data_IF_417547786850
#
_entry.id   IF_417547786850
#
_cell.length_a   1.000
_cell.length_b   1.000
_cell.length_c   1.000
_cell.angle_alpha   90.00
_cell.angle_beta   90.00
_cell.angle_gamma   90.00
#
_symmetry.space_group_name_H-M   'P 1'
#
loop_
_entity.id
_entity.type
_entity.pdbx_description
1 polymer ?
#
# COMPACT_ATOMS: atom_id res chain seq x y z
N UNK A 1 1.38 8.67 -7.52
CA UNK A 1 2.28 8.05 -6.15
C UNK A 1 1.46 6.95 -5.94
N UNK A 2 2.14 5.89 -4.98
CA UNK A 2 1.35 4.94 -4.10
C UNK A 2 1.98 5.24 -2.91
N UNK A 3 1.23 4.58 -1.96
CA UNK A 3 1.39 4.06 -0.71
C UNK A 3 2.00 2.73 -0.47
N UNK A 4 3.24 3.35 0.66
CA UNK A 4 4.30 2.47 1.31
C UNK A 4 4.86 2.59 2.41
N UNK A 5 4.26 1.54 3.67
CA UNK A 5 4.76 2.35 4.90
C UNK A 5 5.48 0.76 5.70
N UNK A 6 6.46 1.33 6.36
CA UNK A 6 7.55 -0.03 6.97
C UNK A 6 7.37 0.26 8.36
N UNK A 7 7.25 -0.49 8.81
CA UNK A 7 6.56 -0.13 10.86
C UNK A 7 7.56 -1.74 11.33
N UNK A 8 8.44 -1.50 12.59
CA UNK A 8 8.57 -2.80 13.23
C UNK A 8 8.12 -2.66 14.20
N UNK A 9 7.92 -3.89 14.59
CA UNK A 9 7.22 -4.71 16.14
C UNK A 9 8.17 -5.02 17.26
N UNK A 10 8.31 -4.46 18.32
CA UNK A 10 9.04 -5.01 19.17
C UNK A 10 8.15 -5.22 20.19
N UNK A 11 8.87 -5.83 21.45
CA UNK A 11 8.05 -6.44 22.75
C UNK A 11 7.66 -4.84 23.44
N UNK A 12 6.56 -4.68 23.80
CA UNK A 12 6.20 -3.76 25.22
C UNK A 12 5.19 -3.68 25.79
N UNK A 13 5.11 -2.44 26.33
CA UNK A 13 3.14 -2.19 26.74
C UNK A 13 2.97 -1.32 25.70
N UNK A 14 1.20 -2.32 24.74
CA UNK A 14 0.64 -1.41 24.19
C UNK A 14 0.12 0.01 24.03
N UNK A 15 0.14 0.17 25.82
CA UNK A 15 -1.07 1.52 25.88
C UNK A 15 0.25 2.71 25.75
N UNK A 16 2.37 2.09 25.58
CA UNK A 16 2.93 3.02 25.90
C UNK A 16 3.34 3.07 23.99
N UNK A 17 3.89 5.13 23.69
CA UNK A 17 3.86 5.45 22.66
C UNK A 17 5.52 5.01 22.54
N UNK A 18 6.06 4.57 21.30
CA UNK A 18 7.86 4.54 21.15
C UNK A 18 8.40 6.10 21.31
N UNK A 19 9.33 6.34 20.83
CA UNK A 19 10.42 7.09 21.59
C UNK A 19 10.13 8.54 20.33
N UNK A 20 9.23 8.01 19.32
CA UNK A 20 8.74 8.51 17.61
C UNK A 20 7.46 9.15 18.26
N UNK A 21 6.73 9.12 19.00
CA UNK A 21 5.41 9.75 19.91
C UNK A 21 4.51 9.49 19.17
N UNK A 22 4.38 8.43 17.63
CA UNK A 22 3.07 8.13 17.45
C UNK A 22 3.08 6.74 16.82
N UNK A 23 3.97 5.94 17.10
CA UNK A 23 4.23 4.40 17.08
C UNK A 23 3.55 3.71 18.30
N UNK A 24 3.27 2.75 18.61
CA UNK A 24 2.83 2.07 19.72
C UNK A 24 3.18 0.61 19.96
N UNK A 25 3.48 -0.07 20.28
CA UNK A 25 4.16 -1.40 21.21
C UNK A 25 3.29 -2.29 19.94
N UNK A 26 3.70 -3.28 19.06
CA UNK A 26 2.98 -4.48 18.50
C UNK A 26 3.71 -5.34 19.05
N UNK A 27 2.71 -6.72 19.20
CA UNK A 27 3.43 -8.02 19.31
C UNK A 27 3.39 -8.39 18.18
N UNK A 28 4.07 -9.37 17.53
CA UNK A 28 3.88 -10.12 16.10
C UNK A 28 3.17 -10.70 16.13
N UNK A 29 2.23 -11.64 17.13
CA UNK A 29 1.35 -12.43 17.39
C UNK A 29 -0.61 -11.70 16.73
N UNK A 30 -0.15 -10.48 17.60
CA UNK A 30 -1.53 -10.13 17.39
C UNK A 30 -1.24 -8.92 16.03
N UNK A 31 -0.55 -8.56 15.25
CA UNK A 31 -0.11 -8.16 14.01
C UNK A 31 -0.42 -9.57 12.74
N UNK A 32 0.23 -10.81 13.07
CA UNK A 32 -0.08 -12.04 12.49
C UNK A 32 -1.68 -12.27 12.19
N UNK A 33 -2.72 -12.05 13.52
CA UNK A 33 -3.56 -12.56 13.85
C UNK A 33 -4.91 -10.96 13.31
N UNK A 34 -4.42 -10.35 13.33
CA UNK A 34 -4.71 -8.67 12.57
C UNK A 34 -4.89 -9.18 11.02
N UNK A 35 -3.84 -9.03 10.48
CA UNK A 35 -3.91 -9.46 8.85
C UNK A 35 -3.85 -10.62 8.30
N UNK A 36 -4.23 -12.06 9.14
CA UNK A 36 -5.10 -12.84 8.38
C UNK A 36 -6.06 -12.89 9.12
N UNK A 37 -6.84 -12.13 9.82
CA UNK A 37 -8.55 -12.04 10.00
C UNK A 37 -8.43 -13.23 11.01
N UNK A 38 -7.84 -14.00 11.82
CA UNK A 38 -7.94 -15.17 12.56
C UNK A 38 -8.59 -14.57 14.34
N UNK A 39 -8.98 -15.59 15.29
CA UNK A 39 -8.89 -14.97 16.48
C UNK A 39 -10.00 -14.48 16.63
N UNK A 40 -9.48 -13.02 17.83
CA UNK A 40 -9.93 -12.40 18.12
C UNK A 40 -11.12 -11.10 16.76
N UNK A 41 -9.70 -10.92 16.12
CA UNK A 41 -9.70 -10.48 14.53
C UNK A 41 -10.97 -11.10 13.68
N UNK A 42 -11.61 -12.34 14.01
CA UNK A 42 -12.36 -12.98 12.49
C UNK A 42 -13.59 -12.60 11.94
N UNK A 43 -14.36 -11.54 13.15
CA UNK A 43 -15.21 -10.49 12.79
C UNK A 43 -14.35 -9.11 12.64
N UNK A 44 -13.51 -8.66 12.60
CA UNK A 44 -12.92 -7.36 12.89
C UNK A 44 -12.96 -6.78 11.19
N UNK A 45 -14.25 -5.98 10.80
CA UNK A 45 -14.35 -5.30 10.00
C UNK A 45 -14.53 -6.46 8.75
N UNK A 46 -15.12 -7.10 9.15
CA UNK A 46 -15.83 -8.46 8.10
C UNK A 46 -17.14 -7.64 7.32
N UNK A 47 -17.92 -6.77 7.32
CA UNK A 47 -18.69 -6.17 6.70
C UNK A 47 -18.62 -5.17 5.68
N UNK A 48 -17.02 -4.89 6.32
CA UNK A 48 -16.46 -3.54 5.04
C UNK A 48 -15.05 -3.76 4.63
N UNK A 49 -14.34 -4.83 4.78
CA UNK A 49 -13.18 -5.02 4.25
C UNK A 49 -13.19 -6.52 3.98
N UNK A 50 -12.67 -6.68 2.91
CA UNK A 50 -12.14 -8.49 2.40
C UNK A 50 -10.85 -9.03 2.58
N UNK A 51 -10.79 -10.10 3.27
CA UNK A 51 -9.21 -10.51 3.12
C UNK A 51 -9.42 -11.47 1.75
N UNK A 52 -8.84 -11.32 1.00
CA UNK A 52 -8.66 -12.14 -0.36
C UNK A 52 -7.80 -12.69 -0.69
N UNK A 53 -6.43 -12.79 0.43
CA UNK A 53 -5.27 -13.88 0.00
C UNK A 53 -4.68 -13.83 1.37
N UNK A 54 -4.23 -14.77 1.74
CA UNK A 54 -3.22 -14.78 2.95
C UNK A 54 -2.26 -15.97 2.84
N UNK A 55 -0.96 -16.11 3.12
CA UNK A 55 0.06 -17.03 2.91
C UNK A 55 1.24 -16.66 3.63
N UNK A 56 1.93 -17.87 4.18
CA UNK A 56 2.75 -18.16 5.26
C UNK A 56 3.88 -18.92 4.45
N UNK A 57 5.70 -18.19 4.61
CA UNK A 57 6.56 -18.29 3.32
C UNK A 57 7.55 -18.41 4.84
N UNK A 58 8.54 -20.01 3.92
CA UNK A 58 9.97 -19.83 4.82
C UNK A 58 9.62 -20.15 6.31
N UNK A 59 8.83 -20.39 6.48
CA UNK A 59 8.71 -21.41 7.91
C UNK A 59 9.39 -22.34 8.13
N UNK A 60 10.12 -22.31 9.71
CA UNK A 60 10.93 -23.12 10.12
C UNK A 60 9.70 -24.40 10.03
N UNK A 61 10.58 -25.42 10.40
CA UNK A 61 9.42 -26.80 10.26
C UNK A 61 8.88 -27.29 11.51
N UNK A 62 8.58 -26.33 12.30
CA UNK A 62 8.09 -26.32 14.08
C UNK A 62 7.18 -25.75 13.59
N UNK A 63 6.85 -24.66 12.71
CA UNK A 63 5.72 -23.53 12.65
C UNK A 63 5.10 -23.77 11.66
N UNK A 64 5.63 -24.74 9.98
CA UNK A 64 5.52 -24.82 8.87
C UNK A 64 3.82 -25.13 8.49
N UNK A 65 3.56 -25.99 9.17
CA UNK A 65 2.20 -25.93 8.93
C UNK A 65 1.16 -25.41 10.05
N UNK A 66 2.14 -24.55 10.61
CA UNK A 66 1.33 -23.54 12.12
C UNK A 66 2.04 -22.46 11.98
N UNK A 67 1.81 -21.06 11.17
CA UNK A 67 2.79 -20.12 10.94
C UNK A 67 2.32 -19.13 12.38
N UNK A 68 1.44 -19.38 13.26
CA UNK A 68 0.96 -18.63 14.36
C UNK A 68 2.35 -18.91 15.40
N UNK A 69 1.92 -20.19 15.55
CA UNK A 69 3.37 -20.40 16.25
C UNK A 69 4.91 -19.99 16.27
N UNK A 70 5.22 -19.89 15.03
CA UNK A 70 6.27 -18.86 14.83
C UNK A 70 6.38 -17.25 15.34
N UNK A 71 5.15 -16.95 15.11
CA UNK A 71 4.93 -15.49 15.76
C UNK A 71 5.16 -15.18 17.44
N UNK A 72 3.87 -16.36 17.38
CA UNK A 72 3.72 -16.25 19.17
C UNK A 72 5.78 -16.90 19.40
N UNK A 73 6.59 -17.30 18.72
CA UNK A 73 7.85 -17.33 19.73
C UNK A 73 8.67 -16.51 19.48
N UNK A 74 8.83 -15.81 18.47
CA UNK A 74 9.23 -14.33 17.81
C UNK A 74 9.27 -13.42 19.19
N UNK A 75 7.90 -13.46 19.82
CA UNK A 75 7.08 -12.66 20.65
C UNK A 75 7.51 -13.11 22.38
N UNK A 76 7.70 -14.44 22.38
CA UNK A 76 8.18 -15.23 23.08
C UNK A 76 9.79 -15.11 23.70
N UNK A 77 10.75 -15.01 23.17
CA UNK A 77 11.80 -15.44 22.67
C UNK A 77 13.05 -14.58 22.56
N UNK A 78 12.23 -13.50 21.23
CA UNK A 78 13.42 -12.43 21.10
C UNK A 78 13.52 -11.18 22.65
N UNK A 79 14.54 -10.35 22.66
CA UNK A 79 14.91 -9.51 23.79
C UNK A 79 14.19 -8.61 23.78
N UNK A 80 13.10 -8.23 24.44
CA UNK A 80 12.39 -6.82 24.96
C UNK A 80 13.34 -5.32 24.32
N UNK A 81 14.73 -5.25 23.81
CA UNK A 81 15.40 -4.06 23.02
C UNK A 81 15.24 -4.52 21.70
N UNK A 82 14.80 -5.75 21.39
CA UNK A 82 15.48 -6.34 19.59
C UNK A 82 13.97 -6.16 18.81
N UNK A 83 13.62 -5.76 17.65
CA UNK A 83 12.54 -6.44 16.73
C UNK A 83 12.03 -7.71 16.58
N UNK A 84 10.73 -8.08 16.79
CA UNK A 84 10.19 -9.29 16.61
C UNK A 84 10.14 -9.26 15.18
N UNK A 85 9.77 -8.44 14.99
CA UNK A 85 9.37 -8.54 13.27
C UNK A 85 9.49 -6.92 12.58
N UNK A 86 9.24 -7.01 11.31
CA UNK A 86 8.81 -6.21 10.39
C UNK A 86 7.45 -6.19 9.50
N UNK A 87 6.94 -4.49 9.20
CA UNK A 87 5.74 -4.89 9.02
C UNK A 87 6.01 -3.85 7.85
N UNK A 88 5.67 -4.30 6.14
CA UNK A 88 5.30 -3.61 5.04
C UNK A 88 3.59 -3.45 4.86
N UNK A 89 3.23 -2.28 4.47
CA UNK A 89 1.94 -1.88 3.78
C UNK A 89 2.12 -1.24 2.46
N UNK A 90 1.45 -1.78 1.63
CA UNK A 90 1.37 -1.67 -0.34
C UNK A 90 0.45 -1.40 -0.76
N UNK A 91 -0.09 -0.26 -1.00
CA UNK A 91 -1.28 -0.20 -2.07
C UNK A 91 -1.35 -0.57 -3.14
N UNK A 92 -2.18 -2.02 -3.66
CA UNK A 92 -1.98 -2.52 -4.90
C UNK A 92 -2.86 -1.47 -5.65
N UNK A 93 -3.15 -2.06 -7.59
CA UNK A 93 -3.54 -0.94 -8.23
C UNK A 93 -4.66 -2.04 -8.11
N UNK A 94 -5.66 -0.90 -8.03
CA UNK A 94 -7.42 -1.66 -8.19
C UNK A 94 -7.66 -2.26 -9.75
N UNK A 95 -6.71 -2.08 -10.69
CA UNK A 95 -6.63 -2.10 -12.13
C UNK A 95 -6.66 -3.35 -12.27
N UNK A 96 -5.86 -4.18 -11.58
CA UNK A 96 -5.41 -5.65 -11.85
C UNK A 96 -6.36 -6.33 -10.66
N UNK A 97 -7.08 -7.30 -11.46
CA UNK A 97 -7.71 -8.20 -10.61
C UNK A 97 -7.04 -9.51 -9.44
N UNK A 98 -7.46 -10.29 -8.89
CA UNK A 98 -7.23 -10.59 -7.34
C UNK A 98 -6.33 -11.82 -8.02
N UNK A 99 -6.34 -12.39 -9.12
CA UNK A 99 -5.30 -13.54 -9.04
C UNK A 99 -3.96 -12.98 -9.60
N UNK A 100 -3.88 -11.41 -9.86
CA UNK A 100 -3.22 -10.69 -10.33
C UNK A 100 -2.61 -9.75 -9.28
N UNK A 101 -2.77 -9.93 -8.30
CA UNK A 101 -2.73 -9.06 -6.87
C UNK A 101 -2.20 -10.00 -5.84
N UNK A 102 -2.41 -11.43 -5.73
CA UNK A 102 -1.69 -12.65 -5.47
C UNK A 102 -0.42 -12.24 -5.68
N UNK A 103 -0.11 -12.79 -7.98
CA UNK A 103 1.12 -12.70 -8.02
C UNK A 103 2.04 -11.41 -8.28
N UNK A 104 1.47 -10.37 -7.68
CA UNK A 104 2.42 -9.14 -7.73
C UNK A 104 2.73 -8.91 -6.28
N UNK A 105 1.74 -9.43 -5.14
CA UNK A 105 2.27 -9.85 -3.54
C UNK A 105 3.35 -10.60 -3.62
N UNK A 106 3.12 -12.10 -4.15
CA UNK A 106 4.47 -13.18 -3.72
C UNK A 106 5.60 -12.75 -4.52
N UNK A 107 5.88 -11.70 -5.59
CA UNK A 107 6.70 -11.32 -6.38
C UNK A 107 7.59 -10.12 -5.36
N UNK A 108 6.91 -9.45 -4.74
CA UNK A 108 7.24 -8.86 -3.90
C UNK A 108 7.60 -8.85 -2.47
N UNK A 109 7.20 -10.19 -2.05
CA UNK A 109 7.54 -11.09 -1.34
C UNK A 109 8.95 -12.02 -1.47
N UNK A 110 8.83 -11.99 -2.68
CA UNK A 110 10.32 -13.04 -2.41
C UNK A 110 11.24 -12.05 -2.53
N UNK A 111 11.07 -10.60 -3.03
CA UNK A 111 11.99 -9.39 -3.73
C UNK A 111 12.67 -8.94 -1.74
N UNK A 112 11.64 -9.00 -0.95
CA UNK A 112 12.41 -8.44 0.18
C UNK A 112 12.60 -9.78 1.43
N UNK A 113 12.23 -10.94 1.34
CA UNK A 113 11.91 -11.41 2.19
C UNK A 113 12.51 -12.73 1.59
N UNK A 114 11.97 -13.43 0.42
CA UNK A 114 12.39 -15.00 -0.12
C UNK A 114 13.91 -15.12 -0.35
N UNK A 115 13.98 -14.33 -1.40
CA UNK A 115 15.37 -14.06 -1.45
C UNK A 115 16.39 -14.64 -0.29
N UNK A 116 16.14 -13.93 0.61
CA UNK A 116 16.97 -14.00 1.88
C UNK A 116 16.30 -15.18 3.12
N UNK A 117 15.36 -16.12 2.40
CA UNK A 117 14.82 -17.01 3.53
C UNK A 117 14.03 -16.49 4.90
N UNK A 118 13.99 -15.52 4.43
CA UNK A 118 13.19 -14.96 5.71
C UNK A 118 11.82 -15.22 6.08
N UNK A 119 11.45 -15.73 7.31
CA UNK A 119 9.61 -16.40 7.61
C UNK A 119 8.90 -15.46 7.33
N UNK A 120 7.85 -14.86 6.58
CA UNK A 120 6.93 -14.21 6.42
C UNK A 120 5.73 -14.16 5.99
N UNK A 121 4.91 -13.77 6.30
CA UNK A 121 2.87 -13.90 6.09
C UNK A 121 2.67 -12.81 5.58
N UNK A 122 2.30 -13.03 4.25
CA UNK A 122 1.23 -12.07 3.57
C UNK A 122 -0.22 -12.08 3.39
N UNK A 123 -0.74 -11.04 3.79
CA UNK A 123 -2.17 -10.57 3.40
C UNK A 123 -2.77 -10.24 2.33
N UNK A 124 -3.70 -9.91 1.55
CA UNK A 124 -4.12 -9.25 0.95
C UNK A 124 -5.52 -8.87 1.44
N UNK A 125 -5.81 -7.06 1.90
CA UNK A 125 -7.19 -6.86 2.10
C UNK A 125 -7.85 -5.85 1.18
N UNK A 126 -9.21 -5.97 0.88
CA UNK A 126 -9.61 -4.91 -0.06
C UNK A 126 -10.95 -4.86 0.71
N UNK A 127 -11.11 -2.89 0.70
CA UNK A 127 -11.99 -2.24 1.02
C UNK A 127 -12.33 -1.54 0.34
N UNK A 128 -13.61 -0.75 0.90
CA UNK A 128 -14.16 0.85 -0.47
C UNK A 128 -13.67 1.79 0.58
N UNK A 129 -13.16 2.24 -0.28
CA UNK A 129 -12.71 3.99 0.13
C UNK A 129 -13.73 4.56 1.07
N UNK A 130 -13.66 5.07 2.50
CA UNK A 130 -14.38 5.94 3.09
C UNK A 130 -14.72 7.28 2.59
N UNK A 131 -13.54 7.50 1.85
CA UNK A 131 -14.10 9.08 0.92
C UNK A 131 -14.89 9.11 0.04
N UNK A 132 -15.21 8.04 -0.85
CA UNK A 132 -16.49 8.18 -1.92
C UNK A 132 -17.46 7.14 -1.79
N UNK A 133 -17.30 6.16 -1.22
CA UNK A 133 -17.76 4.86 -0.61
C UNK A 133 -17.87 4.20 -2.09
N UNK A 134 -17.42 4.28 -2.86
CA UNK A 134 -17.17 3.14 -4.05
C UNK A 134 -15.97 2.38 -4.47
N UNK A 135 -14.54 3.62 -4.42
CA UNK A 135 -13.37 3.08 -5.26
C UNK A 135 -13.36 2.25 -3.98
N UNK A 136 -12.23 0.87 -4.53
CA UNK A 136 -11.57 0.10 -4.24
C UNK A 136 -10.47 0.21 -4.08
N UNK A 137 -9.90 -0.29 -2.67
CA UNK A 137 -8.51 -0.24 -1.81
C UNK A 137 -7.83 -1.36 -1.12
N UNK A 138 -7.23 -1.91 -2.70
CA UNK A 138 -6.64 -3.62 -2.16
C UNK A 138 -5.66 -2.60 -1.99
N UNK A 139 -4.85 -3.29 -0.79
CA UNK A 139 -3.27 -3.21 0.28
C UNK A 139 -2.80 -4.77 0.35
N UNK A 140 -1.59 -5.05 0.42
CA UNK A 140 -0.77 -5.71 0.57
C UNK A 140 -0.13 -5.53 2.29
N UNK A 141 -0.51 -6.30 3.19
CA UNK A 141 0.46 -6.44 3.97
C UNK A 141 1.71 -7.97 4.29
N UNK A 142 2.68 -7.08 4.50
CA UNK A 142 3.78 -8.19 4.54
C UNK A 142 4.21 -8.20 5.74
N UNK A 143 4.23 -9.39 6.78
CA UNK A 143 4.60 -9.33 7.88
C UNK A 143 6.30 -10.30 8.38
N UNK A 144 7.28 -9.72 8.72
CA UNK A 144 8.23 -11.20 8.05
C UNK A 144 9.21 -10.83 9.39
N UNK A 145 10.31 -11.87 9.37
CA UNK A 145 11.21 -11.54 10.45
C UNK A 145 12.27 -11.17 9.72
N UNK A 146 13.35 -9.94 10.45
CA UNK A 146 14.35 -10.02 9.64
C UNK A 146 15.42 -11.29 10.16
N UNK A 147 14.84 -12.39 10.62
CA UNK A 147 15.84 -13.44 10.61
C UNK A 147 15.83 -14.23 9.33
N UNK A 148 17.30 -15.05 9.21
CA UNK A 148 16.89 -15.46 8.09
C UNK A 148 17.54 -17.62 8.20
N UNK A 149 17.34 -18.10 7.29
CA UNK A 149 17.23 -19.41 7.28
C UNK A 149 17.94 -20.02 6.00
N UNK A 150 18.63 -18.90 5.47
CA UNK A 150 19.38 -18.91 4.35
C UNK A 150 20.65 -20.29 4.96
N UNK A 151 21.62 -20.24 5.85
CA UNK A 151 22.49 -21.23 6.45
C UNK A 151 21.89 -22.33 6.75
N UNK A 152 20.38 -23.08 6.40
CA UNK A 152 19.83 -24.19 6.87
C UNK A 152 20.32 -24.56 7.84
N UNK A 153 20.10 -24.29 9.01
CA UNK A 153 21.00 -24.91 10.36
C UNK A 153 19.18 -24.93 10.56
N UNK A 154 19.16 -26.22 11.05
CA UNK A 154 17.31 -26.54 11.89
C UNK A 154 17.50 -26.38 13.52
N UNK A 155 16.84 -25.22 13.97
CA UNK A 155 17.10 -24.63 15.29
C UNK A 155 15.44 -24.83 15.85
N UNK A 156 15.53 -25.15 17.05
CA UNK A 156 14.00 -25.13 18.07
C UNK A 156 13.60 -23.75 18.15
N UNK A 157 12.70 -23.06 18.45
CA UNK A 157 11.68 -22.03 18.72
C UNK A 157 13.14 -21.24 19.43
N UNK A 158 13.25 -21.17 20.56
CA UNK A 158 14.16 -20.95 21.37
C UNK A 158 15.42 -20.49 20.92
N UNK A 159 16.62 -21.27 20.01
CA UNK A 159 17.45 -20.82 19.79
C UNK A 159 17.31 -20.34 18.24
N UNK A 160 16.41 -20.23 17.69
CA UNK A 160 16.11 -19.41 16.38
C UNK A 160 16.24 -17.73 16.63
N UNK A 161 15.47 -17.37 17.85
CA UNK A 161 15.35 -16.18 18.42
C UNK A 161 16.67 -15.70 19.06
N UNK A 162 17.58 -16.51 19.51
CA UNK A 162 19.18 -15.83 20.65
C UNK A 162 19.98 -15.38 18.99
N UNK A 163 20.78 -14.42 19.97
CA UNK A 163 21.79 -13.68 19.40
C UNK A 163 22.69 -15.06 17.62
N UNK A 164 23.10 -14.05 16.81
CA UNK A 164 23.65 -15.21 16.05
C UNK A 164 25.34 -15.08 16.08
N UNK A 165 26.23 -16.64 16.27
CA UNK A 165 27.62 -16.51 16.94
C UNK A 165 28.02 -16.85 15.39
N UNK A 166 28.48 -15.95 15.11
CA UNK A 166 29.46 -15.53 13.55
C UNK A 166 30.73 -17.13 13.94
N UNK A 167 31.45 -17.05 14.69
CA UNK A 167 32.36 -19.02 14.67
C UNK A 167 31.80 -19.62 14.69
N UNK A 168 30.49 -20.03 15.71
CA UNK A 168 29.46 -21.14 15.70
C UNK A 168 28.33 -21.06 15.49
N UNK A 169 27.90 -20.70 14.46
CA UNK A 169 26.06 -20.38 13.66
C UNK A 169 25.56 -21.78 14.46
N UNK A 170 25.61 -22.60 14.77
CA UNK A 170 24.66 -23.87 15.44
C UNK A 170 25.23 -23.76 16.75
N UNK A 171 25.60 -23.53 17.40
CA UNK A 171 25.43 -22.63 18.81
C UNK A 171 24.73 -21.26 19.20
N UNK A 172 24.44 -20.73 18.14
CA UNK A 172 23.83 -19.18 18.01
C UNK A 172 22.38 -19.47 17.44
N UNK A 173 21.21 -18.22 17.40
CA UNK A 173 20.18 -17.69 16.93
C UNK A 173 20.26 -17.67 15.43
N UNK A 174 19.43 -17.68 14.41
CA UNK A 174 19.49 -17.27 13.06
C UNK A 174 20.01 -16.44 12.90
N UNK A 175 21.07 -15.77 11.54
CA UNK A 175 21.47 -14.17 11.27
C UNK A 175 20.32 -13.53 11.03
N UNK A 176 20.67 -12.07 11.23
CA UNK A 176 19.72 -11.44 11.28
C UNK A 176 20.33 -10.64 10.11
N UNK A 177 19.29 -10.41 8.81
CA UNK A 177 19.65 -9.77 7.93
C UNK A 177 19.23 -8.02 7.69
N UNK A 178 20.02 -7.52 8.56
CA UNK A 178 19.01 -5.97 8.87
C UNK A 178 19.66 -5.07 7.19
N UNK A 179 19.34 -3.56 7.27
CA UNK A 179 19.50 -3.19 5.55
C UNK A 179 21.10 -2.68 6.03
N UNK A 180 22.32 -2.98 6.92
CA UNK A 180 22.87 -2.85 7.01
C UNK A 180 24.07 -4.34 6.46
N UNK A 181 23.41 -4.90 6.68
CA UNK A 181 23.68 -6.50 5.78
C UNK A 181 23.87 -6.54 4.69
N UNK A 182 22.42 -5.64 4.27
CA UNK A 182 22.11 -5.32 3.26
C UNK A 182 22.96 -4.48 2.43
N UNK A 183 24.14 -3.58 3.02
CA UNK A 183 24.46 -2.93 2.23
C UNK A 183 23.87 -1.19 2.16
N UNK A 184 22.22 -1.59 2.30
CA UNK A 184 21.97 -0.28 2.22
C UNK A 184 21.54 0.65 3.52
N UNK A 185 21.85 0.82 4.86
CA UNK A 185 21.74 1.26 6.07
C UNK A 185 20.39 2.15 5.91
N UNK A 186 20.69 3.17 5.87
CA UNK A 186 19.44 4.65 6.28
C UNK A 186 18.65 4.63 4.62
N UNK A 187 19.23 3.82 3.61
CA UNK A 187 18.42 4.34 1.96
C UNK A 187 17.48 2.94 1.84
N UNK A 188 17.27 2.19 3.27
CA UNK A 188 16.92 0.63 2.70
C UNK A 188 15.17 0.90 2.11
N UNK A 189 14.26 1.91 3.18
CA UNK A 189 13.35 2.34 2.80
C UNK A 189 13.20 2.95 1.61
N UNK A 190 14.37 4.02 0.75
CA UNK A 190 14.19 4.04 -0.71
C UNK A 190 14.69 3.55 -1.70
N UNK A 191 15.11 2.15 -1.02
CA UNK A 191 15.32 0.79 -2.17
C UNK A 191 13.90 -0.34 -2.32
N UNK A 192 13.45 -0.43 -1.07
CA UNK A 192 12.09 -1.13 -0.91
C UNK A 192 11.21 -0.53 -1.76
N UNK A 193 11.13 1.33 -1.86
CA UNK A 193 9.84 1.77 -2.68
C UNK A 193 10.38 1.82 -4.04
N UNK A 194 11.47 1.85 -4.48
CA UNK A 194 12.06 1.71 -6.04
C UNK A 194 11.74 0.62 -6.56
N UNK A 195 12.07 -0.38 -5.83
CA UNK A 195 12.00 -2.14 -6.24
C UNK A 195 10.26 -2.40 -6.08
N UNK A 196 9.66 -1.88 -5.33
CA UNK A 196 7.89 -2.07 -5.30
C UNK A 196 7.36 -1.18 -6.41
N UNK A 197 7.89 0.41 -6.74
CA UNK A 197 7.34 1.00 -8.36
C UNK A 197 7.84 -0.15 -9.83
N UNK A 198 8.73 -0.06 -9.96
CA UNK A 198 9.12 -1.53 -10.82
C UNK A 198 8.54 -2.46 -10.80
N UNK A 199 8.34 -3.32 -10.34
CA UNK A 199 7.27 -4.63 -9.66
C UNK A 199 5.95 -4.30 -10.25
N UNK A 200 5.45 -3.53 -9.58
CA UNK A 200 4.01 -2.97 -10.02
C UNK A 200 3.66 -2.29 -10.87
N UNK A 201 4.90 -1.47 -11.41
CA UNK A 201 5.04 -0.83 -13.36
C UNK A 201 5.00 -2.03 -14.19
N UNK A 202 6.01 -3.41 -13.74
CA UNK A 202 6.13 -4.72 -14.95
C UNK A 202 4.32 -4.99 -14.91
N UNK A 203 3.85 -5.23 -14.22
CA UNK A 203 2.99 -5.83 -13.41
C UNK A 203 1.64 -5.36 -14.79
N UNK A 204 1.37 -3.65 -14.34
CA UNK A 204 0.57 -2.77 -14.71
C UNK A 204 1.23 -2.77 -16.35
N UNK A 205 1.78 -2.58 -16.81
CA UNK A 205 2.37 -2.70 -18.54
C UNK A 205 1.72 -4.35 -18.95
N UNK A 206 1.94 -5.54 -18.15
CA UNK A 206 1.51 -6.88 -18.76
C UNK A 206 0.03 -7.28 -18.94
N UNK A 207 -0.30 -6.60 -17.44
CA UNK A 207 -1.99 -6.38 -17.42
C UNK A 207 -3.45 -5.71 -17.27
N UNK A 208 -2.46 -4.23 -17.07
CA UNK A 208 -3.41 -3.50 -17.05
C UNK A 208 -3.00 -1.94 -17.42
N UNK A 209 -2.63 -1.85 -18.71
CA UNK A 209 -1.43 -1.25 -18.94
C UNK A 209 -2.00 0.22 -19.41
N UNK A 210 -3.59 1.02 -19.38
CA UNK A 210 -4.49 1.71 -19.48
C UNK A 210 -5.46 1.48 -18.20
N UNK A 211 -5.79 2.72 -17.77
CA UNK A 211 -6.81 2.93 -17.07
C UNK A 211 -7.75 3.89 -17.24
N UNK A 212 -8.87 3.94 -16.91
CA UNK A 212 -10.49 5.20 -16.90
C UNK A 212 -10.05 6.06 -15.60
N UNK A 213 -9.66 6.89 -15.92
CA UNK A 213 -9.82 8.13 -14.93
C UNK A 213 -10.80 9.14 -15.24
N UNK A 214 -11.61 9.86 -14.14
CA UNK A 214 -12.65 10.81 -14.21
C UNK A 214 -12.17 12.05 -13.45
N UNK A 215 -11.56 12.96 -14.81
CA UNK A 215 -11.47 14.49 -14.42
C UNK A 215 -12.30 15.75 -14.70
N UNK A 216 -12.82 15.98 -13.91
CA UNK A 216 -14.03 17.22 -13.79
C UNK A 216 -14.93 16.91 -14.58
N UNK A 217 -15.56 15.49 -14.34
CA UNK A 217 -16.68 15.23 -14.97
C UNK A 217 -16.76 14.49 -16.47
N UNK A 218 -15.40 14.42 -16.99
CA UNK A 218 -14.91 13.64 -18.01
C UNK A 218 -14.45 12.37 -17.75
N UNK A 219 -14.58 10.93 -18.29
CA UNK A 219 -13.95 10.20 -18.47
C UNK A 219 -12.86 10.10 -19.82
N UNK A 220 -11.43 10.01 -19.28
CA UNK A 220 -10.20 9.71 -20.09
C UNK A 220 -9.58 8.72 -19.68
N UNK A 221 -9.26 7.91 -21.16
CA UNK A 221 -8.59 6.74 -20.84
C UNK A 221 -6.77 7.22 -20.61
N UNK A 222 -6.32 6.27 -19.73
CA UNK A 222 -4.60 7.36 -19.55
C UNK A 222 -3.61 6.04 -19.28
N UNK A 223 -2.25 6.32 -19.55
CA UNK A 223 -1.24 5.02 -19.09
C UNK A 223 -1.83 5.07 -17.77
N UNK A 224 -1.02 3.44 -16.98
CA UNK A 224 -1.41 3.22 -15.50
C UNK A 224 -0.22 2.78 -15.41
N UNK A 225 0.47 3.79 -14.41
CA UNK A 225 1.69 4.00 -13.77
C UNK A 225 1.60 4.08 -12.17
N UNK A 226 2.36 4.13 -11.38
CA UNK A 226 2.91 4.56 -10.03
C UNK A 226 4.39 5.13 -10.06
N UNK A 227 4.58 5.70 -9.18
CA UNK A 227 6.08 6.37 -8.95
C UNK A 227 6.12 6.31 -7.07
N UNK A 228 6.85 5.80 -7.43
CA UNK A 228 7.58 6.36 -5.18
C UNK A 228 8.23 7.20 -4.85
N UNK A 229 8.28 8.20 -5.66
CA UNK A 229 8.92 9.84 -5.67
C UNK A 229 7.62 10.26 -4.58
N UNK A 230 8.04 11.20 -4.03
CA UNK A 230 7.41 12.15 -2.91
C UNK A 230 6.64 13.20 -3.89
N UNK A 231 5.40 14.13 -3.77
CA UNK A 231 5.22 14.82 -4.85
C UNK A 231 6.27 16.04 -5.05
N UNK A 232 6.96 16.39 -3.88
CA UNK A 232 7.81 17.35 -4.00
C UNK A 232 9.09 16.82 -4.95
N UNK A 233 9.47 15.56 -5.21
CA UNK A 233 10.47 14.90 -5.70
C UNK A 233 10.18 14.70 -7.36
N UNK A 234 8.54 14.37 -7.32
CA UNK A 234 8.20 14.21 -8.80
C UNK A 234 7.98 15.86 -9.26
N UNK A 235 7.58 17.00 -9.03
CA UNK A 235 7.33 18.32 -9.32
C UNK A 235 8.59 18.71 -9.60
N UNK A 236 9.72 18.25 -8.91
CA UNK A 236 11.18 18.93 -9.36
C UNK A 236 12.02 18.32 -10.63
N UNK A 237 11.32 16.57 -10.92
CA UNK A 237 11.51 16.02 -11.92
C UNK A 237 10.77 16.11 -13.31
N UNK A 238 9.28 16.77 -13.07
CA UNK A 238 8.62 16.83 -14.13
C UNK A 238 8.00 17.89 -14.79
N UNK A 239 8.21 19.15 -13.48
CA UNK A 239 7.99 20.46 -13.40
C UNK A 239 6.13 20.32 -13.40
N UNK A 240 5.53 19.53 -12.41
CA UNK A 240 4.38 19.38 -12.21
C UNK A 240 3.95 20.65 -10.24
N UNK A 241 3.08 20.62 -10.24
CA UNK A 241 2.47 21.01 -9.30
C UNK A 241 1.51 20.83 -8.67
N UNK A 242 1.76 19.26 -7.91
CA UNK A 242 1.23 18.74 -7.21
C UNK A 242 1.48 18.82 -5.63
N UNK A 243 -0.10 18.82 -5.16
CA UNK A 243 -0.26 18.69 -3.98
C UNK A 243 0.06 17.68 -2.76
N UNK A 244 0.32 17.56 -1.63
CA UNK A 244 0.18 16.75 -0.23
C UNK A 244 -1.40 16.72 0.06
N UNK A 245 -1.97 15.70 -0.33
CA UNK A 245 -3.34 15.50 0.48
C UNK A 245 -3.12 15.32 1.68
N UNK A 246 -4.25 15.89 2.96
CA UNK A 246 -3.90 16.04 4.00
C UNK A 246 -4.64 14.53 4.65
N UNK A 247 -4.84 14.42 5.74
CA UNK A 247 -5.17 13.26 6.58
C UNK A 247 -6.38 13.67 7.81
N UNK A 248 -7.64 13.33 7.34
CA UNK A 248 -8.64 12.85 8.25
C UNK A 248 -7.60 12.51 9.52
N UNK A 249 -7.50 13.94 10.58
CA UNK A 249 -7.69 12.96 11.97
C UNK A 249 -8.54 12.19 12.45
N UNK A 250 -7.49 11.08 13.52
CA UNK A 250 -8.52 9.61 13.51
C UNK A 250 -9.23 10.50 14.84
N UNK A 251 -9.25 11.05 15.51
CA UNK A 251 -10.08 11.41 16.79
C UNK A 251 -11.41 12.19 16.06
N UNK A 252 -11.16 12.70 14.72
CA UNK A 252 -12.42 13.21 13.95
C UNK A 252 -13.42 12.26 12.87
N UNK A 253 -12.38 11.16 12.28
CA UNK A 253 -13.21 10.35 11.52
C UNK A 253 -14.18 9.69 12.22
N UNK A 254 -14.73 9.16 13.30
CA UNK A 254 -15.18 8.50 13.69
C UNK A 254 -16.02 9.10 14.84
N UNK A 255 -15.90 10.83 15.06
CA UNK A 255 -16.89 11.39 16.29
C UNK A 255 -18.22 11.19 15.77
N UNK A 256 -19.39 11.30 16.67
CA UNK A 256 -20.72 10.97 16.83
C UNK A 256 -21.19 13.22 16.62
N UNK A 257 -20.00 13.39 17.22
CA UNK A 257 -20.42 15.21 17.55
C UNK A 257 -20.26 15.79 15.98
N UNK A 258 -22.03 16.57 15.60
CA UNK A 258 -22.09 17.10 14.75
C UNK A 258 -21.03 18.41 14.51
N UNK A 259 -20.44 18.87 15.31
CA UNK A 259 -19.49 20.12 14.75
C UNK A 259 -18.20 19.29 14.23
N UNK A 260 -17.48 18.09 14.65
CA UNK A 260 -16.44 17.15 14.04
C UNK A 260 -17.15 16.31 12.86
N UNK A 261 -18.44 16.53 12.98
CA UNK A 261 -18.79 15.90 11.69
C UNK A 261 -18.67 16.78 10.33
N UNK A 262 -18.89 18.17 10.49
CA UNK A 262 -19.25 19.21 9.41
C UNK A 262 -17.58 19.38 9.34
N UNK A 263 -16.58 19.50 10.24
CA UNK A 263 -15.13 19.55 10.15
C UNK A 263 -14.37 18.55 8.80
N UNK A 264 -14.78 17.22 9.72
CA UNK A 264 -14.73 15.84 8.45
C UNK A 264 -15.32 16.11 7.18
N UNK A 265 -16.86 16.97 6.83
CA UNK A 265 -17.19 17.31 5.83
C UNK A 265 -16.23 17.95 4.82
N UNK A 266 -15.44 19.13 5.38
CA UNK A 266 -14.83 19.84 4.94
C UNK A 266 -13.40 19.41 4.84
N UNK A 267 -13.08 18.66 5.66
CA UNK A 267 -12.06 18.22 5.02
C UNK A 267 -12.08 16.72 3.73
N UNK A 268 -12.94 16.44 3.89
CA UNK A 268 -13.61 15.70 2.70
C UNK A 268 -13.65 16.21 1.40
N UNK A 269 -14.37 17.22 1.50
CA UNK A 269 -14.12 18.08 0.45
C UNK A 269 -12.58 18.95 -0.50
N UNK A 270 -12.08 19.20 0.73
CA UNK A 270 -10.74 19.54 0.43
C UNK A 270 -10.25 18.50 -0.36
N UNK A 271 -10.00 17.22 0.17
CA UNK A 271 -9.19 16.41 -0.01
C UNK A 271 -9.18 15.89 -1.79
N UNK A 272 -11.22 16.02 -1.65
CA UNK A 272 -11.65 15.75 -2.93
C UNK A 272 -10.84 16.75 -4.07
N UNK A 273 -10.91 18.23 -3.62
CA UNK A 273 -10.75 19.11 -4.47
C UNK A 273 -9.26 19.25 -5.04
N UNK A 274 -7.78 18.58 -3.77
CA UNK A 274 -6.55 18.62 -4.20
C UNK A 274 -6.49 16.99 -4.74
N UNK A 275 -7.30 16.06 -4.66
CA UNK A 275 -6.95 15.21 -5.38
C UNK A 275 -6.92 15.34 -6.83
N UNK A 276 -8.53 15.74 -7.52
CA UNK A 276 -9.18 16.08 -8.61
C UNK A 276 -7.87 17.29 -9.57
N UNK A 277 -7.83 18.37 -8.41
CA UNK A 277 -6.03 18.86 -9.08
C UNK A 277 -5.31 18.30 -9.51
N UNK A 278 -4.61 17.38 -8.29
CA UNK A 278 -3.32 16.62 -9.03
C UNK A 278 -4.01 15.41 -10.00
N UNK A 279 -5.16 14.87 -10.66
CA UNK A 279 -5.19 14.43 -11.37
C UNK A 279 -5.48 15.27 -12.53
N UNK A 280 -5.77 16.33 -12.85
CA UNK A 280 -5.50 17.43 -13.67
C UNK A 280 -4.36 17.37 -14.16
N UNK A 281 -3.38 17.61 -13.28
CA UNK A 281 -2.13 18.44 -13.51
C UNK A 281 -1.04 16.93 -14.25
N UNK A 282 -1.61 16.04 -13.68
CA UNK A 282 -1.10 14.59 -14.18
C UNK A 282 -0.91 14.26 -15.79
N UNK A 283 -2.33 14.41 -15.86
CA UNK A 283 -2.97 13.85 -17.29
C UNK A 283 -3.67 15.03 -18.22
N UNK A 284 -2.84 16.38 -17.75
CA UNK A 284 -3.16 17.46 -19.04
C UNK A 284 -3.46 17.40 -19.94
N UNK A 285 -2.46 17.25 -20.54
CA UNK A 285 -2.64 17.08 -22.31
C UNK A 285 -3.39 15.68 -22.74
N UNK A 286 -3.73 14.68 -22.01
CA UNK A 286 -4.68 13.64 -22.32
C UNK A 286 -5.89 14.08 -22.15
N UNK A 287 -6.37 14.94 -20.93
CA UNK A 287 -7.68 15.66 -20.77
C UNK A 287 -8.17 17.28 -22.02
N UNK A 288 -6.78 17.35 -22.42
CA UNK A 288 -7.52 19.02 -23.02
C UNK A 288 -7.44 18.57 -24.61
N UNK A 289 -6.68 17.27 -25.04
CA UNK A 289 -6.86 16.64 -26.19
C UNK A 289 -8.42 16.09 -25.96
N UNK A 290 -8.92 15.32 -25.01
CA UNK A 290 -10.63 15.03 -25.13
C UNK A 290 -11.21 15.76 -24.88
N UNK A 291 -10.87 17.18 -23.95
CA UNK A 291 -11.99 18.21 -24.51
C UNK A 291 -11.94 18.91 -25.51
N UNK A 292 -10.92 19.14 -26.47
CA UNK A 292 -11.02 19.53 -27.87
C UNK A 292 -11.79 18.39 -29.27
N UNK A 293 -11.53 17.09 -28.83
CA UNK A 293 -12.34 15.98 -29.85
C UNK A 293 -14.06 15.84 -29.05
N UNK A 294 -14.19 16.51 -28.06
CA UNK A 294 -15.76 16.58 -27.47
C UNK A 294 -16.63 17.76 -28.29
N UNK A 295 -15.67 18.83 -28.07
CA UNK A 295 -15.94 20.08 -29.04
C UNK A 295 -16.03 20.22 -30.48
N UNK A 296 -15.47 19.21 -30.71
CA UNK A 296 -15.36 18.89 -32.28
C UNK A 296 -16.78 18.14 -32.74
N UNK A 297 -16.81 17.26 -31.90
CA UNK A 297 -17.97 16.36 -31.98
C UNK A 297 -19.64 17.07 -31.87
N UNK A 298 -19.12 18.02 -30.48
CA UNK A 298 -20.18 18.74 -30.68
C UNK A 298 -20.94 20.11 -31.74
N UNK A 299 -19.44 20.51 -32.29
CA UNK A 299 -19.94 21.03 -33.28
C UNK A 299 -20.19 20.81 -34.77
N UNK A 300 -19.45 19.52 -35.03
CA UNK A 300 -20.33 18.90 -35.94
C UNK A 300 -21.78 17.97 -35.87
N UNK A 301 -22.62 17.78 -34.82
CA UNK A 301 -23.65 17.46 -34.50
C UNK A 301 -24.38 18.44 -34.14
N UNK A 302 -24.18 20.08 -34.45
CA UNK A 302 -25.09 21.10 -33.96
C UNK A 302 -25.77 21.66 -35.78
N UNK A 303 -27.32 21.37 -35.89
CA UNK A 303 -28.36 21.36 -36.87
C UNK A 303 -27.59 22.88 -37.67
N UNK A 304 -27.57 22.51 -38.91
CA UNK A 304 -27.52 23.94 -39.57
C UNK A 304 -28.61 24.80 -39.76
N UNK A 305 -28.51 25.90 -38.80
CA UNK A 305 -30.23 26.97 -38.71
C UNK A 305 -29.94 27.05 -40.23
N UNK A 306 -30.84 26.72 -40.98
CA UNK A 306 -31.09 26.74 -42.75
C UNK A 306 -31.12 28.78 -42.57
N UNK A 307 -30.28 28.98 -43.32
CA UNK A 307 -30.17 30.61 -43.61
C UNK A 307 -31.10 30.60 -44.60
N UNK A 308 -32.53 30.24 -44.83
CA UNK A 308 -33.45 30.87 -45.88
C UNK A 308 -34.62 31.22 -45.26
N UNK A 309 -34.73 32.56 -44.78
CA UNK A 309 -35.61 33.45 -44.80
C UNK A 309 -35.34 34.75 -45.60
N UNK A 310 -35.55 33.79 -46.81
CA UNK A 310 -35.71 35.20 -48.27
C UNK A 310 -36.22 36.57 -47.48
N UNK A 311 -35.73 37.41 -47.51
CA UNK A 311 -36.06 38.88 -47.24
C UNK A 311 -36.75 38.99 -48.33
N UNK A 312 -38.46 38.66 -48.26
CA UNK A 312 -39.44 39.39 -49.22
C UNK A 312 -39.95 40.80 -48.41
N UNK A 313 -39.30 41.68 -49.55
CA UNK A 313 -39.47 42.84 -49.35
C UNK A 313 -40.46 43.60 -51.00
N UNK A 314 -41.47 43.81 -51.16
CA UNK A 314 -42.26 44.29 -51.91
C UNK A 314 -43.16 45.25 -51.47
N UNK A 315 -43.18 46.10 -51.66
CA UNK A 315 -44.00 47.57 -51.43
C UNK A 315 -45.43 47.11 -51.06
#
# INVERSE_FOLDING_TARGET
>A
MYYFHLSHNVKGDSQIKLSDGDSKYRLSKSAYHYITRTLYFSKHKSEIEELEYSASYNMPIWSENHPEKFWYAADQYTSETRRTSSHITIALPKELDKNRRIELSERLMYEFCGQYKMPSTIAIHNHVAALDGQSEQPHLHLLFSEKSMLDNIQRSPQQFFKQYRQKNPEKGGALKITADVLGFGRNILFHYRTQTEKIINEFLEKYAPTKIIEIHGMEIEVSSAVSCLSNEDYNKKHGTHLKDVPQIPRSLLYSTDPEDQDKVAEYRKNIREIRQNNLYELYKNEYELALAKKREQENQNRPQLDQSKKFDFDF
#
